data_IF_806986227896
#
_entry.id   IF_806986227896
#
_cell.length_a   1.000
_cell.length_b   1.000
_cell.length_c   1.000
_cell.angle_alpha   90.00
_cell.angle_beta   90.00
_cell.angle_gamma   90.00
#
_symmetry.space_group_name_H-M   'P 1'
#
loop_
_entity.id
_entity.type
_entity.pdbx_description
1 polymer ?
#
# COMPACT_ATOMS: atom_id res chain seq x y z
N UNK A 1 14.39 3.60 -2.24
CA UNK A 1 13.66 4.86 -1.38
C UNK A 1 13.90 4.38 0.09
N UNK A 2 14.64 5.20 1.34
CA UNK A 2 14.70 5.27 2.65
C UNK A 2 14.11 6.30 3.04
N UNK A 3 13.53 5.93 4.54
CA UNK A 3 12.36 7.32 5.59
C UNK A 3 13.82 8.07 6.02
N UNK A 4 13.36 9.09 5.74
CA UNK A 4 14.30 9.97 6.69
C UNK A 4 14.49 10.70 7.10
N UNK A 5 13.19 10.99 7.26
CA UNK A 5 12.31 11.52 8.74
C UNK A 5 11.26 11.28 8.85
N UNK A 6 10.62 11.97 10.08
CA UNK A 6 9.33 10.99 10.02
C UNK A 6 7.81 11.06 9.50
N UNK A 7 7.71 10.05 8.99
CA UNK A 7 6.48 10.44 7.24
C UNK A 7 5.52 11.08 7.93
N UNK A 8 5.39 12.46 6.89
CA UNK A 8 4.30 13.31 7.12
C UNK A 8 2.73 12.89 6.54
N UNK A 9 1.98 12.91 7.00
CA UNK A 9 0.42 12.54 6.55
C UNK A 9 -0.23 13.61 5.88
N UNK A 10 -0.39 13.38 4.42
CA UNK A 10 -0.75 14.27 3.84
C UNK A 10 -2.61 14.24 4.37
N UNK A 11 -3.52 15.53 4.29
CA UNK A 11 -5.00 15.99 4.68
C UNK A 11 -5.09 14.98 3.36
N UNK A 12 -6.33 14.58 4.31
CA UNK A 12 -6.99 13.15 3.84
C UNK A 12 -8.53 14.01 3.28
N UNK A 13 -9.43 13.95 1.76
CA UNK A 13 -11.01 14.22 1.78
C UNK A 13 -11.39 13.94 2.83
N UNK A 14 -12.77 14.34 2.79
CA UNK A 14 -14.13 14.33 3.89
C UNK A 14 -14.57 12.91 3.70
N UNK A 15 -14.41 12.28 4.65
CA UNK A 15 -14.89 11.10 4.64
C UNK A 15 -14.18 9.48 4.31
N UNK A 16 -13.07 9.86 4.67
CA UNK A 16 -11.78 8.78 4.09
C UNK A 16 -11.43 8.73 5.47
N UNK A 17 -11.19 7.60 6.15
CA UNK A 17 -10.25 7.19 6.91
C UNK A 17 -9.33 6.16 6.83
N UNK A 18 -8.19 6.47 7.20
CA UNK A 18 -6.85 4.99 6.79
C UNK A 18 -6.66 4.53 8.27
N UNK A 19 -6.36 3.23 8.25
CA UNK A 19 -6.45 2.51 9.12
C UNK A 19 -5.53 1.39 8.76
N UNK A 20 -4.95 0.84 9.95
CA UNK A 20 -4.33 -0.63 10.16
C UNK A 20 -5.39 -2.14 9.57
N UNK A 21 -5.38 -2.69 9.28
CA UNK A 21 -6.30 -3.50 9.15
C UNK A 21 -6.25 -5.00 9.82
N UNK A 22 -7.45 -5.37 10.57
CA UNK A 22 -7.07 -6.20 11.55
C UNK A 22 -6.90 -7.69 10.71
N UNK A 23 -6.81 -8.92 11.46
CA UNK A 23 -6.54 -10.50 10.18
C UNK A 23 -8.02 -10.54 10.33
N UNK A 24 -9.01 -10.20 11.05
CA UNK A 24 -10.43 -10.90 10.55
C UNK A 24 -11.28 -9.76 10.20
N UNK A 25 -10.83 -8.61 9.63
CA UNK A 25 -11.38 -7.59 8.98
C UNK A 25 -12.16 -8.37 7.87
N UNK A 26 -13.63 -8.54 7.28
CA UNK A 26 -14.61 -8.54 6.75
C UNK A 26 -14.42 -8.12 5.31
N UNK A 27 -13.33 -6.98 4.86
CA UNK A 27 -13.01 -6.89 4.07
C UNK A 27 -11.74 -6.72 3.20
N UNK A 28 -11.44 -7.83 3.90
CA UNK A 28 -9.79 -8.46 3.28
C UNK A 28 -9.58 -8.83 2.03
N UNK A 29 -10.35 -9.61 1.27
CA UNK A 29 -10.28 -9.52 0.03
C UNK A 29 -10.44 -8.19 -0.73
N UNK A 30 -11.51 -7.50 -0.49
CA UNK A 30 -11.57 -6.06 -0.94
C UNK A 30 -10.44 -5.24 -1.12
N UNK A 31 -10.03 -5.31 0.11
CA UNK A 31 -8.66 -4.77 0.23
C UNK A 31 -7.25 -4.94 -0.61
N UNK A 32 -6.88 -6.38 -0.67
CA UNK A 32 -6.59 -6.94 -1.73
C UNK A 32 -6.55 -6.85 -3.08
N UNK A 33 -7.90 -7.11 -3.57
CA UNK A 33 -8.13 -6.74 -4.78
C UNK A 33 -7.43 -5.14 -4.78
N UNK A 34 -7.49 -4.19 -4.28
CA UNK A 34 -6.82 -3.31 -4.96
C UNK A 34 -5.42 -2.54 -5.24
N UNK A 35 -4.51 -3.33 -4.62
CA UNK A 35 -3.41 -3.25 -5.41
C UNK A 35 -3.53 -3.79 -7.28
N UNK A 36 -3.88 -4.89 -7.06
CA UNK A 36 -4.32 -5.80 -8.57
C UNK A 36 -5.42 -4.58 -9.45
N UNK A 37 -5.62 -3.95 -9.12
CA UNK A 37 -6.48 -3.65 -9.96
C UNK A 37 -5.46 -2.01 -10.11
N UNK A 38 -4.96 -1.46 -9.05
CA UNK A 38 -4.02 -0.27 -9.06
C UNK A 38 -2.33 -0.63 -10.14
N UNK A 39 -1.94 -2.09 -9.92
CA UNK A 39 -0.79 -2.07 -11.04
C UNK A 39 -1.36 -2.50 -12.53
N UNK A 40 -2.24 -3.20 -12.74
CA UNK A 40 -3.14 -3.10 -13.91
C UNK A 40 -3.02 -1.91 -15.02
N UNK A 41 -2.87 -0.81 -14.06
CA UNK A 41 -3.36 0.65 -14.27
C UNK A 41 -2.07 1.19 -14.45
N UNK A 42 -0.83 1.52 -15.22
CA UNK A 42 0.54 2.20 -14.88
C UNK A 42 0.36 3.45 -14.36
N UNK A 43 1.44 3.57 -13.63
CA UNK A 43 1.33 5.07 -13.38
C UNK A 43 0.66 5.90 -12.67
N UNK A 44 0.58 6.72 -12.37
CA UNK A 44 0.44 7.80 -11.26
C UNK A 44 -1.05 8.94 -11.60
N UNK A 45 -1.67 8.86 -12.93
CA UNK A 45 -2.13 9.41 -13.32
C UNK A 45 -3.62 8.66 -13.16
N UNK A 46 -4.90 10.25 -12.89
CA UNK A 46 -6.27 9.59 -12.55
C UNK A 46 -6.29 8.70 -13.68
N UNK A 47 -7.56 7.37 -13.61
CA UNK A 47 -8.27 6.85 -14.93
C UNK A 47 -9.55 6.37 -13.83
N UNK A 48 -10.44 5.41 -15.14
CA UNK A 48 -11.62 4.98 -14.70
C UNK A 48 -12.14 4.09 -13.89
N UNK A 49 -11.01 3.03 -13.83
CA UNK A 49 -10.82 1.97 -12.80
C UNK A 49 -11.29 2.18 -11.32
N UNK A 50 -12.51 1.52 -10.75
CA UNK A 50 -12.40 2.04 -9.29
C UNK A 50 -13.00 0.80 -8.98
N UNK A 51 -14.27 0.90 -8.17
CA UNK A 51 -14.67 -0.19 -6.57
C UNK A 51 -15.16 -1.32 -7.67
N UNK A 52 -15.37 -1.03 -9.04
CA UNK A 52 -16.56 -2.30 -9.51
C UNK A 52 -15.42 -3.18 -10.28
N UNK A 53 -14.58 -2.55 -10.09
CA UNK A 53 -13.53 -3.75 -10.93
C UNK A 53 -13.07 -4.45 -9.89
N UNK A 54 -12.48 -3.37 -8.49
CA UNK A 54 -12.21 -4.63 -7.19
C UNK A 54 -12.78 -5.25 -7.08
N UNK A 55 -13.82 -4.95 -6.65
CA UNK A 55 -15.20 -6.33 -6.50
C UNK A 55 -15.37 -7.19 -7.09
N UNK A 56 -15.12 -6.89 -8.58
CA UNK A 56 -14.82 -8.22 -9.57
C UNK A 56 -13.82 -8.97 -9.22
N UNK A 57 -12.11 -8.22 -9.12
CA UNK A 57 -11.24 -9.27 -8.39
C UNK A 57 -11.46 -10.18 -7.24
N UNK A 58 -11.69 -8.85 -5.69
CA UNK A 58 -12.35 -9.35 -4.94
C UNK A 58 -13.24 -11.07 -4.73
N UNK A 59 -14.36 -10.90 -6.33
CA UNK A 59 -15.21 -12.18 -5.93
C UNK A 59 -14.37 -13.22 -6.78
N UNK A 60 -13.15 -13.46 -7.60
CA UNK A 60 -12.34 -14.34 -8.32
C UNK A 60 -11.36 -14.86 -7.77
N UNK A 61 -11.22 -14.04 -6.51
CA UNK A 61 -9.83 -15.04 -5.97
C UNK A 61 -10.27 -16.42 -5.30
N UNK A 62 -9.17 -17.21 -5.18
CA UNK A 62 -9.50 -18.71 -4.51
C UNK A 62 -9.32 -18.12 -3.01
N UNK A 63 -10.31 -18.62 -1.95
CA UNK A 63 -10.04 -18.84 -0.68
C UNK A 63 -8.67 -18.72 0.07
N UNK A 64 -8.26 -19.74 -0.58
CA UNK A 64 -6.31 -20.08 -0.15
C UNK A 64 -5.52 -18.44 0.05
N UNK A 65 -5.77 -17.82 -0.82
CA UNK A 65 -4.74 -16.50 -0.71
C UNK A 65 -5.56 -15.34 0.19
N UNK A 66 -6.78 -15.37 0.29
CA UNK A 66 -7.19 -14.56 1.76
C UNK A 66 -6.73 -15.57 2.79
N UNK A 67 -6.95 -16.30 2.79
CA UNK A 67 -5.98 -17.51 4.34
C UNK A 67 -5.08 -16.89 4.63
N UNK A 68 -4.08 -17.27 3.68
CA UNK A 68 -2.64 -17.22 3.72
C UNK A 68 -2.04 -15.50 4.41
N UNK A 69 -3.10 -14.26 3.77
CA UNK A 69 -3.17 -13.18 3.57
C UNK A 69 -3.55 -13.46 5.55
N UNK A 70 -4.28 -13.42 6.10
CA UNK A 70 -4.91 -13.42 7.61
C UNK A 70 -3.95 -14.42 8.14
N UNK A 71 -2.99 -15.01 7.77
CA UNK A 71 -1.96 -15.94 8.92
C UNK A 71 -0.76 -15.08 9.10
N UNK A 72 -0.52 -14.38 7.61
CA UNK A 72 0.50 -13.43 7.57
C UNK A 72 0.15 -11.98 8.87
N UNK A 73 -0.89 -11.93 8.81
CA UNK A 73 -1.75 -10.81 9.49
C UNK A 73 -0.84 -11.44 11.18
N UNK A 74 -1.54 -12.42 11.44
CA UNK A 74 -1.62 -13.03 12.71
C UNK A 74 -0.33 -13.07 13.09
N UNK A 75 0.66 -13.51 12.68
CA UNK A 75 1.83 -14.00 12.70
C UNK A 75 2.50 -12.74 13.31
N UNK A 76 1.75 -11.55 12.59
CA UNK A 76 2.81 -10.45 12.47
C UNK A 76 4.09 -10.14 11.35
N UNK A 77 4.14 -11.11 10.26
CA UNK A 77 5.08 -10.92 9.52
C UNK A 77 4.34 -10.08 8.20
N UNK A 78 3.41 -9.56 8.25
CA UNK A 78 2.83 -8.52 7.73
C UNK A 78 2.10 -7.64 8.15
N UNK A 79 1.99 -6.06 8.19
CA UNK A 79 0.96 -5.46 8.79
C UNK A 79 0.59 -4.83 7.22
N UNK A 80 -0.90 -4.67 7.18
CA UNK A 80 -1.68 -4.15 6.19
C UNK A 80 -2.26 -3.05 6.48
N UNK A 81 -2.47 -1.91 5.61
CA UNK A 81 -3.30 -0.64 5.59
C UNK A 81 -4.09 0.13 5.00
N UNK A 82 -4.81 0.27 5.13
CA UNK A 82 -6.06 1.16 3.97
C UNK A 82 -6.47 2.04 4.18
N UNK A 83 -7.37 2.87 3.23
CA UNK A 83 -7.88 3.95 3.06
C UNK A 83 -9.26 3.14 2.57
N UNK A 84 -10.67 4.07 3.23
CA UNK A 84 -11.41 3.23 3.27
C UNK A 84 -12.48 5.25 2.99
N UNK A 85 -13.48 4.81 1.62
CA UNK A 85 -14.90 5.66 1.99
C UNK A 85 -15.84 4.94 2.21
N UNK A 86 -17.18 5.71 1.22
CA UNK A 86 -18.21 4.93 1.45
C UNK A 86 -18.07 3.68 0.82
N UNK A 87 -17.41 3.39 -0.22
CA UNK A 87 -17.82 2.03 -0.94
C UNK A 87 -16.91 1.11 -0.88
N UNK A 88 -16.02 1.06 0.52
CA UNK A 88 -15.21 0.17 0.94
C UNK A 88 -13.55 0.93 0.61
N UNK A 89 -12.43 -0.11 0.59
CA UNK A 89 -11.27 0.36 0.69
C UNK A 89 -10.79 0.71 -1.19
N UNK A 90 -10.46 2.05 -0.64
CA UNK A 90 -10.07 2.28 -2.10
C UNK A 90 -8.49 2.77 -2.21
N UNK A 91 -7.77 3.01 -1.36
CA UNK A 91 -6.15 2.28 -1.37
C UNK A 91 -5.71 1.28 0.07
N UNK A 92 -4.73 0.74 -0.54
CA UNK A 92 -4.11 -0.02 0.79
C UNK A 92 -2.45 -0.38 0.11
N UNK A 93 -1.88 -0.98 1.03
CA UNK A 93 -0.15 -1.54 1.26
C UNK A 93 0.09 -1.99 2.03
N UNK A 94 1.38 -2.78 2.51
CA UNK A 94 1.77 -3.57 2.84
C UNK A 94 3.04 -3.17 3.60
N UNK A 95 3.31 -3.82 4.76
CA UNK A 95 4.80 -3.45 5.30
C UNK A 95 5.15 -4.55 6.20
N UNK A 96 6.39 -4.91 5.64
CA UNK A 96 7.34 -6.68 6.07
C UNK A 96 8.45 -6.36 7.23
N UNK A 97 8.12 -6.62 7.91
CA UNK A 97 9.50 -6.73 8.50
C UNK A 97 10.65 -7.26 9.24
N UNK A 98 11.73 -7.43 8.97
CA UNK A 98 12.46 -8.73 8.92
C UNK A 98 13.57 -7.79 10.59
N UNK A 99 13.88 -8.30 12.03
CA UNK A 99 14.29 -7.51 12.82
C UNK A 99 14.00 -6.17 12.72
N UNK A 100 15.25 -5.14 12.40
CA UNK A 100 15.07 -3.87 12.85
C UNK A 100 14.58 -2.75 11.50
N UNK A 101 14.64 -3.85 10.02
CA UNK A 101 14.57 -3.09 8.88
C UNK A 101 13.10 -3.75 8.22
N UNK A 102 12.47 -2.95 7.64
CA UNK A 102 10.80 -3.16 7.51
C UNK A 102 10.83 -2.48 5.52
N UNK A 103 10.36 -3.07 5.02
CA UNK A 103 9.96 -3.08 3.18
C UNK A 103 8.33 -2.87 3.38
N UNK A 104 8.09 -1.57 2.72
CA UNK A 104 6.81 -0.68 2.34
C UNK A 104 6.23 -1.47 1.19
N UNK A 105 5.03 -2.11 0.95
CA UNK A 105 5.45 -2.66 -0.79
C UNK A 105 3.97 -2.77 -1.25
N UNK A 106 3.47 -2.99 -2.09
CA UNK A 106 2.18 -3.03 -2.60
C UNK A 106 1.18 -1.56 -2.32
N UNK A 107 1.97 -0.65 -2.64
CA UNK A 107 0.76 0.46 -2.28
C UNK A 107 0.20 0.23 -3.79
N UNK A 108 -0.82 0.62 -3.34
CA UNK A 108 -2.38 0.91 -4.50
C UNK A 108 -3.08 1.87 -4.21
N UNK A 109 -3.43 2.55 -5.23
CA UNK A 109 -4.85 3.81 -5.16
C UNK A 109 -5.65 3.31 -6.62
N UNK A 110 -6.93 2.74 -6.50
CA UNK A 110 -8.11 2.98 -7.35
C UNK A 110 -7.86 3.51 -8.52
N UNK A 111 -7.51 4.03 -9.32
CA UNK A 111 -7.38 4.96 -11.48
C UNK A 111 -7.90 6.13 -10.34
N UNK A 112 -9.39 5.62 -10.50
CA UNK A 112 -10.33 6.88 -10.59
C UNK A 112 -9.91 7.78 -9.07
N UNK A 113 -9.47 7.20 -8.37
CA UNK A 113 -9.32 7.76 -6.90
C UNK A 113 -7.84 8.62 -7.03
N UNK A 114 -7.35 8.64 -7.78
CA UNK A 114 -5.58 8.82 -7.59
C UNK A 114 -5.55 10.41 -7.30
N UNK A 115 -4.43 10.69 -7.07
CA UNK A 115 -3.54 12.39 -6.68
C UNK A 115 -4.68 12.96 -5.79
N UNK A 116 -5.20 12.26 -4.25
CA UNK A 116 -6.26 12.81 -3.70
C UNK A 116 -5.63 12.38 -1.85
N UNK A 117 -4.29 12.13 -2.06
CA UNK A 117 -3.02 11.54 -1.30
C UNK A 117 -3.06 10.00 -0.27
N UNK A 118 -4.28 9.50 -0.74
CA UNK A 118 -4.43 8.32 -0.43
C UNK A 118 -3.39 6.96 -0.08
N UNK A 119 -2.55 7.10 -1.32
CA UNK A 119 -1.65 6.61 -1.15
C UNK A 119 -0.30 6.58 -0.10
N UNK A 120 -0.19 8.13 -0.25
CA UNK A 120 0.63 8.71 0.70
C UNK A 120 0.46 8.43 2.24
N UNK A 121 -1.11 8.50 2.37
CA UNK A 121 -1.64 8.21 3.82
C UNK A 121 -1.67 6.86 4.20
N UNK A 122 -1.73 5.65 3.47
CA UNK A 122 -1.21 4.67 3.58
C UNK A 122 0.29 4.56 4.02
N UNK A 123 0.82 5.04 2.86
CA UNK A 123 2.22 4.35 3.01
C UNK A 123 2.76 5.29 4.62
N UNK A 124 2.36 6.63 5.20
CA UNK A 124 2.87 7.75 6.56
C UNK A 124 1.92 6.58 7.50
N UNK A 125 0.85 5.59 7.69
CA UNK A 125 0.20 5.10 8.27
C UNK A 125 1.26 3.97 8.89
N UNK A 126 1.87 3.16 7.51
CA UNK A 126 2.42 2.20 7.87
C UNK A 126 4.04 2.06 8.61
N UNK A 127 4.73 3.95 7.86
CA UNK A 127 5.97 3.70 8.48
C UNK A 127 5.83 4.01 9.61
N UNK A 128 4.71 4.90 10.40
CA UNK A 128 4.28 5.11 11.77
C UNK A 128 4.20 3.66 12.24
N UNK A 129 3.60 2.65 12.48
CA UNK A 129 3.66 1.55 12.82
C UNK A 129 4.62 0.84 12.61
N UNK A 130 5.43 0.84 11.91
CA UNK A 130 6.70 0.23 11.60
C UNK A 130 7.67 0.91 12.56
N UNK A 131 7.56 2.17 13.22
CA UNK A 131 8.53 3.15 13.95
C UNK A 131 8.00 2.59 15.57
N UNK A 132 7.10 2.47 16.01
CA UNK A 132 6.42 2.16 16.70
C UNK A 132 6.44 0.53 17.32
N UNK A 133 6.82 0.36 16.30
CA UNK A 133 7.29 -1.58 17.05
C UNK A 133 8.68 -1.53 17.11
N UNK A 134 9.52 -0.45 16.70
CA UNK A 134 11.01 -0.33 16.93
C UNK A 134 12.00 -0.32 15.90
N UNK A 135 11.45 -0.46 14.46
CA UNK A 135 12.20 -0.97 12.95
C UNK A 135 12.70 0.60 12.95
N UNK A 136 13.92 0.63 12.52
CA UNK A 136 14.97 1.82 12.61
C UNK A 136 14.86 2.01 11.38
N UNK A 137 15.36 1.07 10.29
CA UNK A 137 14.93 1.32 8.27
C UNK A 137 13.87 0.82 8.09
N UNK A 138 13.43 1.83 7.10
CA UNK A 138 12.04 1.43 6.45
C UNK A 138 12.34 2.19 5.09
N UNK A 139 11.90 1.57 4.34
CA UNK A 139 12.61 1.42 2.73
C UNK A 139 11.22 1.11 1.62
N UNK A 140 11.66 0.95 0.64
CA UNK A 140 10.47 1.22 -0.06
C UNK A 140 11.46 1.18 -1.60
N UNK A 141 10.43 0.42 -2.75
CA UNK A 141 10.74 0.84 -3.92
C UNK A 141 9.68 1.14 -4.89
N UNK A 142 10.20 2.49 -5.66
CA UNK A 142 9.72 2.98 -6.50
C UNK A 142 10.09 2.55 -8.43
N UNK A 143 8.75 2.43 -8.70
CA UNK A 143 9.01 1.74 -10.64
C UNK A 143 9.34 2.92 -11.26
N UNK A 144 9.32 4.10 -10.79
CA UNK A 144 9.75 5.47 -11.88
C UNK A 144 9.75 7.01 -10.87
N UNK A 145 10.49 7.75 -11.34
CA UNK A 145 10.24 9.07 -11.21
C UNK A 145 9.13 9.85 -10.79
N UNK A 146 8.28 9.64 -10.94
CA UNK A 146 6.83 9.96 -10.59
C UNK A 146 5.96 9.41 -9.54
N UNK A 147 6.38 7.99 -9.35
CA UNK A 147 6.22 7.50 -7.89
C UNK A 147 7.44 7.69 -6.93
N UNK A 148 8.53 8.29 -7.29
CA UNK A 148 9.33 8.40 -6.14
C UNK A 148 9.24 9.78 -5.93
N UNK A 149 8.28 10.68 -6.72
CA UNK A 149 8.15 11.81 -5.93
C UNK A 149 6.90 12.09 -5.34
N UNK A 150 6.29 11.37 -5.28
CA UNK A 150 4.82 10.55 -4.01
C UNK A 150 5.73 10.12 -2.49
N UNK A 151 6.72 9.46 -3.04
CA UNK A 151 6.93 9.21 -1.49
C UNK A 151 8.42 10.35 -1.27
N UNK A 152 9.10 10.85 -1.84
CA UNK A 152 9.90 12.08 -1.26
C UNK A 152 9.06 13.00 -0.71
N UNK A 153 7.47 13.63 -0.74
CA UNK A 153 6.83 14.35 -0.37
C UNK A 153 6.37 13.96 1.36
N UNK A 154 6.50 12.41 1.48
CA UNK A 154 6.35 12.06 2.87
C UNK A 154 7.64 11.59 3.69
N UNK A 155 8.93 11.98 3.20
CA UNK A 155 9.96 11.75 3.78
C UNK A 155 11.43 10.84 3.10
N UNK A 156 10.50 10.20 2.01
CA UNK A 156 11.23 9.05 1.34
C UNK A 156 12.40 9.55 0.84
N UNK A 157 13.93 9.51 1.03
CA UNK A 157 14.96 9.99 0.11
C UNK A 157 15.52 8.75 -0.96
N UNK A 158 15.69 9.21 -2.37
CA UNK A 158 16.57 8.23 -2.83
C UNK A 158 17.78 7.49 -2.59
N UNK A 159 18.25 6.38 -2.38
CA UNK A 159 19.58 6.20 -1.78
C UNK A 159 20.63 5.40 -3.16
N UNK A 160 19.74 4.66 -3.86
CA UNK A 160 19.86 3.88 -5.03
C UNK A 160 19.08 3.55 -6.26
N UNK A 161 19.18 2.52 -6.96
CA UNK A 161 18.72 2.31 -7.66
C UNK A 161 18.84 0.06 -7.66
N UNK A 162 17.49 -0.52 -7.41
CA UNK A 162 17.67 -1.44 -7.71
C UNK A 162 17.52 -2.23 -8.86
N UNK A 163 18.29 -3.00 -9.45
CA UNK A 163 18.34 -3.62 -10.84
C UNK A 163 17.01 -5.00 -11.02
N UNK A 164 16.37 -4.85 -11.43
CA UNK A 164 15.12 -6.58 -11.82
C UNK A 164 14.96 -6.66 -12.84
N UNK A 165 15.91 -8.43 -12.99
CA UNK A 165 15.78 -8.93 -14.40
C UNK A 165 14.78 -10.09 -14.52
N UNK A 166 14.28 -10.11 -15.76
CA UNK A 166 13.08 -10.59 -15.58
C UNK A 166 13.97 -12.00 -17.03
N UNK A 167 13.31 -13.03 -17.25
CA UNK A 167 13.79 -14.05 -18.10
C UNK A 167 13.08 -13.46 -19.44
N UNK A 168 14.26 -13.37 -20.52
CA UNK A 168 13.58 -12.81 -21.71
C UNK A 168 12.33 -14.14 -22.13
N UNK A 169 11.02 -13.43 -22.79
CA UNK A 169 10.21 -14.30 -23.34
C UNK A 169 10.26 -14.70 -24.48
#
# INVERSE_FOLDING_TARGET
MVLAEPAQVPPLPTGITVRIVAPEDTELDRIWAVPAVAFSHPGTGAGEAGAAERDKIAADHDGGTIAMLRERLRSGHSVLAAAFGPDGPLAAGSCQAVDSIAEITGVGVLPSLRRQGLGAAVTALLAADARDRGVRTIFLSASDAAVARVYARIGFRQIGTAMIAEPAR
#
